data_IF_524388078018
#
_entry.id   IF_524388078018
#
_cell.length_a   1.000
_cell.length_b   1.000
_cell.length_c   1.000
_cell.angle_alpha   90.00
_cell.angle_beta   90.00
_cell.angle_gamma   90.00
#
_symmetry.space_group_name_H-M   'P 1'
#
loop_
_entity.id
_entity.type
_entity.pdbx_description
1 polymer ?
#
# COMPACT_ATOMS: atom_id res chain seq x y z
N UNK A 1 18.89 27.44 -46.03
CA UNK A 1 18.30 28.63 -46.06
C UNK A 1 16.54 28.11 -45.98
N UNK A 2 15.63 28.05 -44.73
CA UNK A 2 14.24 28.31 -45.10
C UNK A 2 13.90 27.62 -44.14
N UNK A 3 14.06 27.68 -42.63
CA UNK A 3 13.09 28.65 -42.17
C UNK A 3 11.85 27.98 -42.01
N UNK A 4 11.56 27.77 -40.75
CA UNK A 4 10.01 28.20 -39.29
C UNK A 4 8.88 27.37 -39.89
N UNK A 5 9.16 25.66 -39.49
CA UNK A 5 7.85 25.13 -38.83
C UNK A 5 7.36 25.57 -37.95
N UNK A 6 6.17 26.55 -38.36
CA UNK A 6 4.67 26.51 -38.49
C UNK A 6 4.38 25.91 -36.88
N UNK A 7 4.24 27.02 -35.98
CA UNK A 7 3.58 27.35 -34.96
C UNK A 7 2.23 26.07 -34.98
N UNK A 8 2.44 25.20 -33.53
CA UNK A 8 1.57 24.07 -33.00
C UNK A 8 1.10 25.25 -33.00
N UNK A 9 -0.26 24.67 -33.34
CA UNK A 9 -1.80 25.34 -33.00
C UNK A 9 -2.27 24.66 -32.05
N UNK A 10 -2.22 25.54 -30.32
CA UNK A 10 -2.48 25.04 -29.18
C UNK A 10 -4.62 24.80 -29.36
N UNK A 11 -4.97 24.79 -30.28
CA UNK A 11 -6.43 25.17 -30.40
C UNK A 11 -7.38 24.11 -31.18
N UNK A 12 -7.07 22.85 -31.63
CA UNK A 12 -7.20 21.25 -31.99
C UNK A 12 -7.91 20.35 -31.38
N UNK A 13 -7.57 20.03 -29.82
CA UNK A 13 -7.42 19.11 -29.26
C UNK A 13 -8.42 19.22 -28.00
N UNK A 14 -9.57 19.36 -29.02
CA UNK A 14 -10.88 19.50 -28.10
C UNK A 14 -12.01 19.49 -28.96
N UNK A 15 -11.72 18.26 -29.78
CA UNK A 15 -13.58 17.18 -30.15
C UNK A 15 -13.22 16.18 -30.56
N UNK A 16 -13.97 15.57 -29.22
CA UNK A 16 -14.98 13.88 -29.25
C UNK A 16 -15.24 14.20 -28.25
N UNK A 17 -16.70 14.34 -27.98
CA UNK A 17 -17.58 13.85 -26.87
C UNK A 17 -17.79 12.61 -27.93
N UNK A 18 -17.98 11.26 -26.96
CA UNK A 18 -18.56 10.50 -27.31
C UNK A 18 -19.05 9.26 -25.84
N UNK A 19 -20.45 9.74 -25.46
CA UNK A 19 -21.52 8.86 -24.87
C UNK A 19 -21.14 8.12 -23.68
N UNK A 20 -22.32 8.48 -22.90
CA UNK A 20 -21.75 7.62 -21.27
C UNK A 20 -23.49 6.88 -21.37
N UNK A 21 -23.29 5.53 -21.65
CA UNK A 21 -24.32 4.28 -21.37
C UNK A 21 -23.18 3.37 -20.82
N UNK A 22 -23.32 2.81 -19.11
CA UNK A 22 -22.91 1.14 -19.23
C UNK A 22 -22.43 1.14 -17.86
N UNK A 23 -23.75 0.53 -16.76
CA UNK A 23 -23.53 0.05 -15.61
C UNK A 23 -22.25 -0.72 -14.73
N UNK A 24 -22.24 -0.12 -13.54
CA UNK A 24 -21.54 -0.97 -12.52
C UNK A 24 -20.83 -2.23 -12.55
N UNK A 25 -19.63 -2.03 -11.97
CA UNK A 25 -18.73 -3.28 -11.60
C UNK A 25 -18.41 -2.09 -9.95
N UNK A 26 -18.76 -2.61 -9.06
CA UNK A 26 -17.76 -2.24 -7.38
C UNK A 26 -16.43 -2.80 -7.92
N UNK A 27 -15.39 -2.20 -8.27
CA UNK A 27 -14.42 -2.46 -7.86
C UNK A 27 -14.45 -2.28 -6.49
N UNK A 28 -14.44 -3.25 -5.92
CA UNK A 28 -13.80 -3.43 -4.17
C UNK A 28 -12.33 -2.64 -3.89
N UNK A 29 -12.06 -2.03 -3.11
CA UNK A 29 -10.84 -1.08 -2.49
C UNK A 29 -10.52 -2.11 -1.84
N UNK A 30 -9.97 -3.22 -2.69
CA UNK A 30 -8.71 -3.59 -2.79
C UNK A 30 -7.82 -2.80 -1.86
N UNK A 31 -7.47 -2.69 -0.48
CA UNK A 31 -6.75 -1.99 0.10
C UNK A 31 -5.10 -2.26 -0.49
N UNK A 32 -4.83 -1.28 -1.62
CA UNK A 32 -3.45 -0.99 -1.71
C UNK A 32 -2.86 -0.86 -0.29
N UNK A 33 -2.23 -1.91 -0.04
CA UNK A 33 -0.96 -1.74 1.38
C UNK A 33 0.04 -1.23 0.65
N UNK A 34 0.19 0.18 0.86
CA UNK A 34 1.47 0.72 0.48
C UNK A 34 2.35 0.06 0.90
N UNK A 35 3.19 -0.71 -0.02
CA UNK A 35 4.57 -1.67 -0.01
C UNK A 35 5.66 -0.25 0.04
N UNK A 36 5.79 -0.14 1.48
CA UNK A 36 6.46 1.05 1.75
C UNK A 36 8.35 -0.04 1.45
N UNK A 37 8.71 0.61 0.22
CA UNK A 37 10.23 -0.02 0.15
C UNK A 37 11.19 -0.33 0.84
N UNK A 38 11.17 -1.50 1.62
CA UNK A 38 12.33 -1.73 2.47
C UNK A 38 11.15 -2.82 3.71
N UNK A 39 9.88 -2.91 4.14
CA UNK A 39 8.92 -3.92 4.78
C UNK A 39 8.71 -4.82 3.82
N UNK A 40 8.96 -5.89 3.98
CA UNK A 40 8.36 -7.41 3.80
C UNK A 40 7.18 -7.82 4.00
N UNK A 41 6.48 -8.69 2.98
CA UNK A 41 5.57 -8.96 2.57
C UNK A 41 5.09 -10.37 3.84
N UNK A 42 3.39 -10.05 4.83
CA UNK A 42 3.46 -11.15 5.81
C UNK A 42 3.89 -12.37 5.26
N UNK A 43 3.40 -13.10 4.29
CA UNK A 43 3.48 -14.27 4.00
C UNK A 43 5.06 -15.04 4.29
N UNK A 44 6.24 -13.67 4.11
CA UNK A 44 7.49 -14.02 4.35
C UNK A 44 8.29 -14.03 5.75
N UNK A 45 7.41 -13.30 6.65
CA UNK A 45 7.51 -13.67 7.83
C UNK A 45 6.62 -14.35 8.83
N UNK A 46 6.13 -15.19 7.97
CA UNK A 46 4.69 -15.85 8.84
C UNK A 46 3.90 -15.50 9.50
N UNK A 47 3.57 -13.74 9.59
CA UNK A 47 2.78 -13.37 10.16
C UNK A 47 1.21 -14.17 10.33
N UNK A 48 0.85 -14.26 11.54
CA UNK A 48 -0.26 -14.60 11.99
C UNK A 48 -0.98 -13.30 12.81
N UNK A 49 -2.11 -12.73 12.45
CA UNK A 49 -3.17 -12.08 13.68
C UNK A 49 -3.48 -12.22 14.99
N UNK A 50 -2.97 -13.66 15.43
CA UNK A 50 -3.40 -14.10 16.43
C UNK A 50 -2.01 -13.84 17.65
N UNK A 51 -1.81 -13.87 18.90
CA UNK A 51 -0.57 -13.86 19.58
C UNK A 51 -0.04 -15.01 19.35
N UNK A 52 1.05 -15.35 19.86
CA UNK A 52 2.38 -16.34 19.76
C UNK A 52 2.68 -16.79 21.50
N UNK A 53 1.77 -17.31 22.30
CA UNK A 53 2.08 -17.42 23.78
C UNK A 53 2.24 -15.67 24.28
N UNK A 54 2.69 -15.36 24.64
CA UNK A 54 2.73 -13.75 25.37
C UNK A 54 3.55 -12.89 24.01
N UNK A 55 4.01 -13.39 23.14
CA UNK A 55 4.70 -12.30 22.16
C UNK A 55 3.79 -11.94 21.34
N UNK A 56 3.30 -10.92 21.05
CA UNK A 56 2.65 -10.42 20.27
C UNK A 56 2.91 -8.48 19.66
N UNK A 57 2.22 -8.30 18.59
CA UNK A 57 3.50 -6.90 18.16
C UNK A 57 2.98 -5.77 19.34
N UNK A 58 1.91 -5.96 19.98
CA UNK A 58 1.89 -4.79 21.13
C UNK A 58 2.68 -4.60 21.99
N UNK A 59 3.66 -5.28 21.89
CA UNK A 59 5.00 -5.15 22.88
C UNK A 59 6.22 -5.83 22.53
N UNK A 60 5.53 -5.95 21.07
CA UNK A 60 7.02 -5.97 19.99
C UNK A 60 7.80 -4.43 19.63
N UNK A 61 9.09 -4.19 19.72
CA UNK A 61 9.85 -3.33 19.07
C UNK A 61 9.91 -2.37 17.80
N UNK A 62 9.42 -3.81 17.01
CA UNK A 62 9.17 -3.07 15.15
C UNK A 62 7.56 -2.87 15.36
N UNK A 63 6.83 -3.24 16.36
CA UNK A 63 5.52 -2.39 15.87
C UNK A 63 5.31 -0.91 16.30
N UNK A 64 4.79 -0.29 15.29
CA UNK A 64 4.44 1.13 15.45
C UNK A 64 2.78 1.24 15.40
N UNK A 65 2.06 1.55 16.35
CA UNK A 65 0.80 1.53 16.67
C UNK A 65 0.08 2.95 16.00
N UNK A 66 -0.90 2.54 15.95
CA UNK A 66 -1.62 1.62 16.04
C UNK A 66 -1.76 0.43 15.25
N UNK A 67 -1.34 0.10 14.19
CA UNK A 67 -1.89 -0.89 12.73
C UNK A 67 -0.77 -1.19 11.73
N UNK A 68 0.66 -0.77 12.01
CA UNK A 68 2.11 -0.52 11.58
C UNK A 68 2.92 -1.66 12.21
N UNK A 69 4.24 -1.81 11.13
CA UNK A 69 5.33 -2.38 11.69
C UNK A 69 6.55 -2.09 10.79
N UNK A 70 7.44 -1.68 11.21
CA UNK A 70 8.75 -1.17 10.55
C UNK A 70 9.21 -2.77 9.37
N UNK A 71 9.02 -3.55 9.95
CA UNK A 71 9.75 -4.65 8.87
C UNK A 71 8.63 -5.53 7.83
N UNK A 72 6.71 -5.48 8.22
CA UNK A 72 6.01 -5.68 8.01
C UNK A 72 5.45 -4.82 7.10
N UNK A 73 4.97 -5.12 5.76
CA UNK A 73 4.39 -4.60 5.13
C UNK A 73 2.58 -4.90 5.45
N UNK A 74 1.74 -3.58 5.20
CA UNK A 74 0.31 -3.31 5.20
C UNK A 74 0.02 -3.31 6.57
N UNK A 75 -1.67 -3.30 7.38
CA UNK A 75 -2.09 -3.51 8.41
C UNK A 75 -1.70 -4.38 8.88
N UNK A 76 -1.61 -4.57 10.56
CA UNK A 76 -1.03 -5.53 11.50
C UNK A 76 -1.88 -5.42 12.24
N UNK A 77 -2.13 -6.31 13.08
CA UNK A 77 -2.92 -6.36 14.45
C UNK A 77 -1.80 -6.06 15.49
N UNK A 78 -2.75 -5.38 16.47
CA UNK A 78 -1.67 -5.47 17.59
C UNK A 78 -1.56 -6.76 18.84
N UNK A 79 -2.48 -7.66 18.26
CA UNK A 79 -2.33 -9.20 18.97
C UNK A 79 -1.51 -9.85 17.85
N UNK A 80 -1.41 -9.65 16.71
CA UNK A 80 -0.20 -10.03 15.63
C UNK A 80 0.60 -11.23 16.20
N UNK A 81 1.34 -11.71 15.56
CA UNK A 81 2.61 -12.26 15.54
C UNK A 81 3.65 -12.59 14.50
N UNK A 82 4.95 -11.97 14.31
CA UNK A 82 5.37 -12.82 13.25
C UNK A 82 7.31 -13.29 13.39
N UNK A 83 7.76 -14.15 12.74
CA UNK A 83 9.38 -14.50 12.95
C UNK A 83 9.84 -13.49 13.31
N UNK A 84 9.77 -12.34 13.05
CA UNK A 84 10.90 -11.23 13.57
C UNK A 84 10.28 -10.42 14.97
N UNK A 85 10.00 -10.77 15.70
CA UNK A 85 9.19 -10.35 16.93
C UNK A 85 10.41 -10.16 17.01
N UNK A 86 10.55 -8.77 18.57
CA UNK A 86 11.95 -8.68 19.08
C UNK A 86 10.45 -7.77 20.65
N UNK A 87 11.32 -8.49 21.73
CA UNK A 87 10.51 -7.80 22.92
C UNK A 87 10.98 -6.51 23.12
N UNK A 88 10.20 -5.45 23.49
CA UNK A 88 10.26 -4.08 23.63
C UNK A 88 11.13 -4.28 24.95
N UNK A 89 12.35 -3.43 24.62
CA UNK A 89 13.47 -3.84 26.25
C UNK A 89 12.36 -2.61 26.99
N UNK A 90 12.54 -3.33 28.45
CA UNK A 90 12.20 -3.04 29.64
C UNK A 90 12.48 -1.24 29.99
#
# INVERSE_FOLDING_TARGET
MSEKDKMITRRDALRNIAVVVGSVATTTNMGVGVADAGSMPKAAVQYQDTPKGKDHCSVCAQFIAPHSCKVVAGNISPNGWCVAFVPKSA
#
